data_IF_588489777144
#
_entry.id   IF_588489777144
#
_cell.length_a   1.000
_cell.length_b   1.000
_cell.length_c   1.000
_cell.angle_alpha   90.00
_cell.angle_beta   90.00
_cell.angle_gamma   90.00
#
_symmetry.space_group_name_H-M   'P 1'
#
loop_
_entity.id
_entity.type
_entity.pdbx_description
1 polymer ?
#
# COMPACT_ATOMS: atom_id res chain seq x y z
N UNK A 1 5.55 31.66 -2.38
CA UNK A 1 5.51 30.61 -3.04
C UNK A 1 5.90 29.08 -3.23
N UNK A 2 5.46 28.39 -2.49
CA UNK A 2 5.99 26.66 -2.75
C UNK A 2 4.44 26.17 -2.45
N UNK A 3 3.82 25.89 -4.01
CA UNK A 3 2.80 24.68 -3.36
C UNK A 3 3.32 23.47 -3.24
N UNK A 4 3.81 22.54 -2.22
CA UNK A 4 4.19 21.69 -2.12
C UNK A 4 2.98 20.88 -3.01
N UNK A 5 3.86 20.28 -3.65
CA UNK A 5 2.70 19.33 -4.83
C UNK A 5 2.34 17.95 -3.74
N UNK A 6 0.97 18.09 -3.29
CA UNK A 6 0.59 16.99 -2.65
C UNK A 6 0.70 15.86 -3.71
N UNK A 7 1.10 14.76 -3.53
CA UNK A 7 0.94 13.20 -4.07
C UNK A 7 -0.53 13.05 -4.20
N UNK A 8 -0.60 12.14 -5.01
CA UNK A 8 -1.93 11.95 -5.17
C UNK A 8 -1.95 10.75 -5.86
N UNK A 9 -3.30 9.86 -5.37
CA UNK A 9 -3.39 8.34 -5.99
C UNK A 9 -4.20 8.89 -7.46
N UNK A 10 -3.34 8.04 -8.54
CA UNK A 10 -4.30 7.97 -9.77
C UNK A 10 -4.52 6.34 -9.75
N UNK A 11 -5.61 6.23 -9.70
CA UNK A 11 -6.25 5.11 -10.07
C UNK A 11 -5.84 4.68 -11.55
N UNK A 12 -5.71 2.77 -11.64
CA UNK A 12 -5.83 2.33 -12.69
C UNK A 12 -6.74 1.49 -12.97
N UNK A 13 -6.81 0.51 -11.93
CA UNK A 13 -7.36 -0.75 -12.36
C UNK A 13 -7.66 -1.74 -10.99
N UNK A 14 -8.54 -2.21 -11.00
CA UNK A 14 -8.96 -2.74 -9.87
C UNK A 14 -9.29 -4.97 -9.97
N UNK A 15 -8.81 -5.37 -9.31
CA UNK A 15 -9.13 -7.22 -9.48
C UNK A 15 -10.34 -7.52 -8.66
N UNK A 16 -11.28 -8.53 -8.34
CA UNK A 16 -11.49 -9.63 -7.30
C UNK A 16 -11.04 -10.85 -7.14
N UNK A 17 -11.68 -11.00 -6.00
CA UNK A 17 -10.73 -12.24 -5.96
C UNK A 17 -11.29 -13.61 -4.63
N UNK A 18 -11.06 -14.56 -3.72
CA UNK A 18 -11.29 -14.98 -2.52
C UNK A 18 -10.47 -15.03 -1.66
N UNK A 19 -10.19 -14.72 -0.39
CA UNK A 19 -8.96 -15.26 0.75
C UNK A 19 -8.83 -17.02 0.52
N UNK A 20 -7.55 -17.05 0.36
CA UNK A 20 -7.16 -18.46 0.62
C UNK A 20 -7.68 -19.19 1.70
N UNK A 21 -7.27 -18.45 2.81
CA UNK A 21 -7.92 -18.71 4.41
C UNK A 21 -9.57 -19.39 4.31
N UNK A 22 -10.05 -18.40 4.21
CA UNK A 22 -12.01 -18.60 4.42
C UNK A 22 -12.64 -18.53 2.84
N UNK A 23 -12.13 -18.33 2.07
CA UNK A 23 -12.87 -18.06 0.74
C UNK A 23 -13.55 -16.64 0.31
N UNK A 24 -13.96 -15.99 1.50
CA UNK A 24 -14.37 -14.69 1.41
C UNK A 24 -13.90 -13.91 0.07
N UNK A 25 -14.75 -12.98 -0.40
CA UNK A 25 -14.41 -12.30 -1.18
C UNK A 25 -13.22 -11.07 -0.97
N UNK A 26 -12.43 -10.98 -2.03
CA UNK A 26 -11.21 -9.80 -2.05
C UNK A 26 -11.03 -8.57 -2.82
N UNK A 27 -10.88 -8.05 -2.41
CA UNK A 27 -10.72 -6.67 -3.80
C UNK A 27 -8.94 -6.77 -3.46
N UNK A 28 -8.92 -6.06 -4.45
CA UNK A 28 -7.07 -5.69 -5.21
C UNK A 28 -7.29 -3.88 -6.06
N UNK A 29 -7.18 -3.39 -5.75
CA UNK A 29 -6.33 -1.61 -6.72
C UNK A 29 -5.27 -1.36 -6.77
N UNK A 30 -5.00 -0.57 -8.02
CA UNK A 30 -3.69 -0.44 -8.16
C UNK A 30 -3.50 0.45 -9.30
N UNK A 31 -2.86 1.49 -8.60
CA UNK A 31 -2.33 2.52 -9.50
C UNK A 31 -1.06 2.64 -9.15
N UNK A 32 -0.64 4.43 -9.25
CA UNK A 32 0.77 5.48 -8.87
C UNK A 32 0.34 6.42 -8.10
N UNK A 33 1.23 6.74 -7.27
CA UNK A 33 1.31 7.96 -6.23
C UNK A 33 2.23 8.77 -7.42
N UNK A 34 1.86 9.87 -7.67
CA UNK A 34 2.76 10.75 -8.34
C UNK A 34 2.50 12.80 -7.87
N UNK A 35 2.94 13.04 -7.73
CA UNK A 35 3.33 14.77 -7.95
C UNK A 35 3.74 15.64 -8.64
N UNK A 36 3.71 16.83 -9.25
CA UNK A 36 4.27 17.70 -10.52
C UNK A 36 5.47 17.05 -11.07
N UNK A 37 6.63 16.51 -10.41
CA UNK A 37 7.79 15.54 -10.52
C UNK A 37 7.50 14.49 -11.08
N UNK A 38 6.52 13.55 -10.85
CA UNK A 38 6.20 12.27 -11.51
C UNK A 38 5.48 10.97 -10.71
N UNK A 39 5.12 10.32 -10.83
CA UNK A 39 4.98 9.13 -10.71
C UNK A 39 6.35 8.83 -8.99
N UNK A 40 6.18 8.51 -8.13
CA UNK A 40 6.75 8.57 -6.75
C UNK A 40 6.83 7.03 -6.63
N UNK A 41 5.41 6.43 -6.99
CA UNK A 41 5.39 5.06 -6.32
C UNK A 41 4.24 4.28 -6.91
N UNK A 42 4.35 3.40 -7.26
CA UNK A 42 3.24 2.25 -7.45
C UNK A 42 2.84 1.12 -6.28
N UNK A 43 0.81 1.87 -6.39
CA UNK A 43 0.76 0.73 -5.22
C UNK A 43 0.02 -0.11 -5.50
N UNK A 44 0.16 -1.32 -4.89
CA UNK A 44 -1.33 -2.49 -4.76
C UNK A 44 -1.51 -2.32 -3.38
N UNK A 45 -3.22 -2.35 -3.06
CA UNK A 45 -3.90 -2.57 -2.23
C UNK A 45 -4.56 -3.58 -2.46
N UNK A 46 -4.70 -4.01 -1.38
CA UNK A 46 -5.71 -5.48 -1.12
C UNK A 46 -6.04 -5.88 0.36
N UNK A 47 -7.54 -6.43 0.50
CA UNK A 47 -8.56 -6.23 1.14
C UNK A 47 -9.42 -7.41 1.60
N UNK A 48 -9.58 -8.39 2.15
CA UNK A 48 -11.13 -8.89 2.41
C UNK A 48 -12.43 -8.34 2.71
N UNK A 49 -13.21 -8.58 2.24
CA UNK A 49 -14.63 -7.37 2.26
C UNK A 49 -14.99 -7.95 3.28
N UNK A 50 -15.97 -6.60 4.06
CA UNK A 50 -16.13 -6.60 5.15
C UNK A 50 -15.74 -7.57 6.64
N UNK A 51 -14.01 -7.68 6.44
CA UNK A 51 -13.33 -8.79 7.14
C UNK A 51 -12.17 -8.01 8.04
N UNK A 52 -12.72 -7.19 9.23
CA UNK A 52 -11.48 -7.00 9.89
C UNK A 52 -10.57 -7.69 10.87
N UNK A 53 -10.65 -8.92 10.93
CA UNK A 53 -9.60 -10.17 11.03
C UNK A 53 -8.74 -10.43 9.75
N UNK A 54 -8.95 -9.60 8.48
CA UNK A 54 -8.00 -9.51 7.84
C UNK A 54 -7.66 -8.22 7.14
N UNK A 55 -6.05 -8.31 8.02
CA UNK A 55 -5.96 -7.10 7.49
C UNK A 55 -5.16 -7.03 6.40
N UNK A 56 -5.80 -5.87 5.80
CA UNK A 56 -5.33 -4.94 4.09
C UNK A 56 -4.12 -4.77 3.99
N UNK A 57 -3.71 -5.70 3.34
CA UNK A 57 -2.03 -5.14 2.30
C UNK A 57 -1.88 -4.21 1.53
N UNK A 58 -0.57 -3.03 1.94
CA UNK A 58 -0.86 -1.95 1.13
C UNK A 58 0.69 -2.28 0.46
N UNK A 59 1.11 -2.34 -0.76
CA UNK A 59 2.40 -2.98 -1.63
C UNK A 59 3.03 -1.70 -2.21
N UNK A 60 3.87 -1.03 -1.62
CA UNK A 60 4.52 0.44 -2.31
C UNK A 60 5.81 -0.06 -3.59
N UNK A 61 5.75 -0.12 -4.87
CA UNK A 61 7.00 -0.02 -5.27
C UNK A 61 7.45 1.37 -5.85
N UNK A 62 8.33 1.52 -4.59
CA UNK A 62 9.41 2.70 -4.79
C UNK A 62 10.29 3.00 -6.13
N UNK A 63 10.86 3.94 -6.38
CA UNK A 63 11.86 3.87 -7.46
C UNK A 63 11.14 4.86 -8.51
N UNK A 64 12.33 5.04 -9.24
CA UNK A 64 11.80 5.80 -10.26
C UNK A 64 10.90 5.13 -11.54
N UNK A 65 10.39 5.89 -12.23
CA UNK A 65 9.09 5.22 -13.01
C UNK A 65 9.19 5.87 -14.73
N UNK A 66 8.88 5.27 -15.53
CA UNK A 66 8.91 6.03 -17.00
C UNK A 66 10.41 6.16 -17.77
N UNK A 67 10.29 6.73 -18.75
CA UNK A 67 11.22 6.32 -19.95
C UNK A 67 12.87 6.30 -19.28
N UNK A 68 13.95 5.35 -19.77
CA UNK A 68 15.13 5.03 -19.20
C UNK A 68 15.72 4.41 -17.71
N UNK A 69 13.91 4.64 -16.95
CA UNK A 69 13.94 3.14 -15.68
C UNK A 69 14.26 1.78 -15.94
N UNK A 70 14.27 0.96 -14.67
CA UNK A 70 14.20 -0.35 -15.21
C UNK A 70 13.64 -0.76 -13.84
N UNK A 71 13.66 -1.94 -13.76
CA UNK A 71 12.82 -2.74 -12.21
C UNK A 71 14.53 -2.82 -11.04
N UNK A 72 15.08 -3.05 -11.46
CA UNK A 72 16.43 -2.33 -10.63
C UNK A 72 16.76 -1.45 -10.02
N UNK A 73 16.00 -0.27 -10.28
CA UNK A 73 15.81 0.93 -9.71
C UNK A 73 14.95 1.49 -8.43
N UNK A 74 14.05 0.17 -8.52
CA UNK A 74 13.01 -0.21 -7.30
C UNK A 74 13.18 -1.18 -6.20
N UNK A 75 12.24 -0.95 -5.49
CA UNK A 75 12.19 -1.32 -4.28
C UNK A 75 10.65 -1.83 -4.03
N UNK A 76 10.43 -3.48 -3.08
CA UNK A 76 9.03 -3.04 -2.62
C UNK A 76 9.08 -3.19 -1.44
N UNK A 77 8.50 -2.49 -0.60
CA UNK A 77 8.23 -2.06 0.66
C UNK A 77 6.54 -2.56 0.91
N UNK A 78 6.16 -3.34 2.02
CA UNK A 78 4.84 -3.90 2.07
C UNK A 78 4.57 -3.62 3.64
N UNK A 79 2.91 -3.28 3.79
CA UNK A 79 2.58 -2.61 5.00
C UNK A 79 1.26 -3.86 5.15
N UNK A 80 1.05 -3.83 6.66
CA UNK A 80 -0.75 -4.17 6.67
C UNK A 80 -0.92 -2.94 7.48
N UNK A 81 -2.50 -2.69 7.61
CA UNK A 81 -3.52 -2.00 8.05
C UNK A 81 -4.12 -2.65 8.79
N UNK A 82 -3.82 -2.80 10.36
CA UNK A 82 -4.80 -3.73 11.26
C UNK A 82 -6.15 -2.71 11.58
N UNK A 83 -7.07 -2.79 11.53
CA UNK A 83 -8.73 -1.69 11.44
C UNK A 83 -8.72 -2.32 12.97
N UNK A 84 -9.33 -1.03 13.41
CA UNK A 84 -9.21 -1.24 14.94
C UNK A 84 -10.54 -0.37 15.52
N UNK A 85 -11.51 -0.11 16.45
CA UNK A 85 -12.70 0.81 16.85
C UNK A 85 -11.40 2.05 17.45
N UNK A 86 -12.20 3.28 16.62
CA UNK A 86 -11.43 4.84 16.79
C UNK A 86 -10.64 5.28 15.49
N UNK A 87 -10.34 3.98 14.71
CA UNK A 87 -9.51 4.04 13.90
C UNK A 87 -8.01 2.86 14.16
N UNK A 88 -7.97 2.51 12.99
CA UNK A 88 -6.97 1.53 12.81
C UNK A 88 -5.06 1.80 12.66
N UNK A 89 -4.24 1.18 12.56
CA UNK A 89 -2.70 1.23 12.26
C UNK A 89 -2.10 0.65 11.80
N UNK A 90 -1.28 1.55 10.83
CA UNK A 90 -0.34 0.42 9.55
C UNK A 90 0.93 -0.13 10.66
N UNK A 91 1.57 -0.98 9.91
CA UNK A 91 2.93 -1.58 10.36
C UNK A 91 3.84 -2.27 9.31
N UNK A 92 5.04 -2.07 9.18
CA UNK A 92 5.75 -2.45 7.85
C UNK A 92 5.85 -3.61 7.71
N UNK A 93 5.89 -4.75 7.23
CA UNK A 93 5.88 -6.21 6.98
C UNK A 93 6.96 -6.66 5.96
N UNK A 94 7.26 -7.65 6.04
CA UNK A 94 8.13 -8.17 4.95
C UNK A 94 7.67 -8.19 3.53
N UNK A 95 8.08 -7.58 2.34
CA UNK A 95 7.31 -7.81 1.23
C UNK A 95 7.81 -8.94 0.46
N UNK A 96 8.56 -9.66 0.93
CA UNK A 96 8.84 -11.06 0.17
C UNK A 96 7.44 -11.64 -0.18
N UNK A 97 7.53 -12.74 -1.36
CA UNK A 97 6.27 -13.47 -1.74
C UNK A 97 5.13 -12.83 -1.34
N UNK A 98 5.11 -11.19 -1.10
CA UNK A 98 3.98 -10.20 -2.51
C UNK A 98 3.58 -10.59 -3.77
N UNK A 99 2.56 -10.36 -4.28
CA UNK A 99 2.02 -10.25 -5.49
C UNK A 99 2.78 -9.10 -6.25
N UNK A 100 3.50 -7.75 -5.23
CA UNK A 100 4.39 -7.00 -5.63
C UNK A 100 5.94 -7.40 -6.00
N UNK A 101 6.29 -8.47 -5.60
CA UNK A 101 7.55 -9.33 -5.44
C UNK A 101 7.92 -9.84 -6.41
N UNK A 102 7.80 -9.14 -7.74
CA UNK A 102 8.06 -9.33 -9.09
C UNK A 102 9.53 -8.94 -9.49
N UNK A 103 10.26 -9.63 -10.55
CA UNK A 103 11.27 -8.96 -10.94
C UNK A 103 11.58 -8.15 -11.88
N UNK A 104 10.34 -8.13 -12.82
CA UNK A 104 9.53 -7.01 -13.72
C UNK A 104 9.10 -5.93 -12.94
N UNK A 105 8.74 -6.01 -11.67
CA UNK A 105 8.54 -4.68 -11.07
C UNK A 105 9.62 -4.22 -10.11
N UNK A 106 10.44 -4.52 -9.80
CA UNK A 106 11.43 -3.92 -8.56
C UNK A 106 12.58 -4.99 -8.31
N UNK A 107 13.33 -4.17 -7.98
CA UNK A 107 14.74 -5.15 -8.00
C UNK A 107 14.73 -6.49 -7.02
N UNK A 108 14.16 -5.81 -5.35
CA UNK A 108 13.72 -6.64 -4.40
C UNK A 108 13.01 -5.97 -3.67
N UNK A 109 12.52 -7.33 -2.64
CA UNK A 109 11.05 -6.82 -1.64
C UNK A 109 12.17 -6.64 -0.30
N UNK A 110 11.74 -5.66 0.30
CA UNK A 110 12.52 -5.14 1.63
C UNK A 110 12.32 -5.55 2.43
N UNK A 111 12.76 -6.39 3.73
CA UNK A 111 12.50 -6.80 5.30
C UNK A 111 11.77 -5.75 5.79
N UNK A 112 11.13 -5.94 7.12
CA UNK A 112 10.86 -4.62 8.28
C UNK A 112 12.24 -4.25 8.75
N UNK A 113 13.14 -4.75 8.62
CA UNK A 113 14.48 -4.36 9.54
C UNK A 113 15.30 -3.39 8.48
N UNK A 114 14.74 -3.58 6.78
CA UNK A 114 15.24 -2.74 5.94
C UNK A 114 14.48 -1.18 6.24
N UNK A 115 13.85 -0.89 6.37
CA UNK A 115 12.52 -0.22 6.27
C UNK A 115 12.57 0.88 7.77
N UNK A 116 11.78 -0.30 9.12
CA UNK A 116 12.17 0.81 10.05
C UNK A 116 13.32 0.92 10.92
N UNK A 117 13.21 2.48 11.38
CA UNK A 117 14.33 3.12 12.28
C UNK A 117 15.32 3.83 11.21
N UNK A 118 15.17 3.85 9.47
CA UNK A 118 15.98 4.67 8.73
C UNK A 118 14.57 5.71 8.24
N UNK A 119 15.46 6.47 7.33
CA UNK A 119 14.96 7.58 6.28
C UNK A 119 13.32 7.23 5.40
N UNK A 120 13.92 6.17 4.79
CA UNK A 120 13.02 5.40 4.11
C UNK A 120 11.41 5.30 4.60
N UNK A 121 11.54 4.63 6.77
CA UNK A 121 10.15 5.03 6.59
C UNK A 121 9.33 6.31 6.88
N UNK A 122 10.10 7.35 6.69
CA UNK A 122 9.45 8.80 6.49
C UNK A 122 8.39 9.09 5.39
N UNK A 123 9.56 8.27 4.72
CA UNK A 123 8.55 8.81 3.06
C UNK A 123 7.65 7.90 2.43
N UNK A 124 7.83 6.23 3.15
CA UNK A 124 6.51 5.29 2.83
C UNK A 124 5.71 5.38 3.62
N UNK A 125 5.61 6.39 4.82
CA UNK A 125 4.54 6.77 5.52
C UNK A 125 3.65 8.12 5.17
N UNK A 126 4.98 8.85 4.72
CA UNK A 126 4.17 9.65 3.78
C UNK A 126 3.21 9.47 2.46
N UNK A 127 3.76 8.46 1.57
CA UNK A 127 2.97 7.83 0.70
C UNK A 127 1.80 6.63 1.05
N UNK A 128 1.95 6.45 1.91
CA UNK A 128 0.53 5.95 2.78
C UNK A 128 -0.70 7.20 3.05
N UNK A 129 0.15 8.35 3.77
CA UNK A 129 -0.98 9.00 4.16
C UNK A 129 -1.46 9.86 2.73
N UNK A 130 -0.56 9.99 1.91
CA UNK A 130 -1.33 10.49 0.47
C UNK A 130 -2.17 9.25 0.01
N UNK A 131 -1.81 8.17 -0.84
CA UNK A 131 -2.58 6.93 -0.52
C UNK A 131 -4.39 7.09 0.15
N UNK A 132 -3.84 6.70 1.62
CA UNK A 132 -4.72 7.05 2.24
C UNK A 132 -5.96 8.29 2.38
N UNK A 133 -5.43 9.37 2.22
CA UNK A 133 -6.73 10.47 1.80
C UNK A 133 -7.07 10.60 0.51
N UNK A 134 -6.33 10.02 -0.67
CA UNK A 134 -6.61 11.07 -2.13
C UNK A 134 -6.96 9.36 -2.89
N UNK A 135 -7.53 8.26 -2.16
CA UNK A 135 -8.04 7.01 -3.15
C UNK A 135 -9.08 6.87 -2.09
N UNK A 136 -9.99 7.52 -2.90
CA UNK A 136 -11.35 6.89 -2.76
C UNK A 136 -12.32 5.45 -1.94
N UNK A 137 -11.14 4.74 -2.79
CA UNK A 137 -11.68 2.94 -2.71
C UNK A 137 -11.46 2.51 -0.88
N UNK A 138 -10.06 2.77 -0.64
CA UNK A 138 -9.45 3.12 0.48
C UNK A 138 -10.55 2.76 1.70
N UNK A 139 -11.88 3.71 1.51
CA UNK A 139 -12.95 3.72 2.65
C UNK A 139 -13.31 2.57 2.63
N UNK A 140 -13.37 1.56 1.98
CA UNK A 140 -13.90 -0.04 2.36
C UNK A 140 -12.91 -0.20 3.30
N UNK A 141 -11.70 0.24 3.53
CA UNK A 141 -10.91 -0.35 4.47
C UNK A 141 -11.17 0.37 5.61
N UNK A 142 -11.07 1.80 5.54
CA UNK A 142 -11.67 2.54 6.82
C UNK A 142 -12.70 2.00 7.45
N UNK A 143 -13.68 1.78 6.76
CA UNK A 143 -14.63 1.12 7.23
C UNK A 143 -14.91 0.19 7.95
N UNK A 144 -13.79 -0.64 8.28
CA UNK A 144 -13.01 -1.75 8.78
C UNK A 144 -13.27 -1.53 10.45
N UNK A 145 -12.90 -0.68 10.28
CA UNK A 145 -12.58 0.06 12.12
C UNK A 145 -13.95 0.03 12.75
N UNK A 146 -15.02 0.47 11.95
CA UNK A 146 -16.56 0.44 12.94
C UNK A 146 -17.03 -0.67 13.10
N UNK A 147 -16.43 -1.85 12.75
CA UNK A 147 -16.95 -3.51 12.59
C UNK A 147 -15.84 -4.52 13.17
N UNK A 148 -14.21 -3.70 13.58
CA UNK A 148 -13.43 -4.27 14.29
C UNK A 148 -14.14 -4.61 15.70
N UNK A 149 -13.66 -6.06 16.17
CA UNK A 149 -13.88 -6.00 17.23
C UNK A 149 -12.94 -5.48 18.69
N UNK A 150 -13.20 -5.25 19.76
CA UNK A 150 -11.41 -4.99 20.89
C UNK A 150 -11.66 -6.01 21.37
N UNK A 151 -10.92 -7.06 20.38
CA UNK A 151 -9.59 -7.91 20.54
C UNK A 151 -8.88 -7.49 21.93
N UNK A 152 -9.17 -8.17 23.10
CA UNK A 152 -8.50 -7.63 24.50
C UNK A 152 -6.97 -8.46 24.38
#
# INVERSE_FOLDING_TARGET
>A
MNQDADVQANFWNESTGHCDCCGRQSKTIWGDLADSSGARAVYFVQWTVNSPEHMANFDLVLGPWGDGTSPSDRVLVSLLYRPRPGGGSFMVTSGKGRRADDRSLCDRALERADVVGTPLAGEVFSLVDALWRTEPRVEEIRALDSIASHET
#
